data_IF_724769922230
#
_entry.id   IF_724769922230
#
_cell.length_a   1.000
_cell.length_b   1.000
_cell.length_c   1.000
_cell.angle_alpha   90.00
_cell.angle_beta   90.00
_cell.angle_gamma   90.00
#
_symmetry.space_group_name_H-M   'P 1'
#
loop_
_entity.id
_entity.type
_entity.pdbx_description
1 polymer ?
#
# COMPACT_ATOMS: atom_id res chain seq x y z
N UNK A 1 16.95 -18.28 10.58
CA UNK A 1 16.51 -17.04 11.02
C UNK A 1 14.73 -16.68 10.46
N UNK A 2 14.15 -16.90 11.00
CA UNK A 2 12.37 -16.35 10.51
C UNK A 2 12.48 -15.13 10.18
N UNK A 3 12.56 -14.49 8.95
CA UNK A 3 11.37 -13.31 8.45
C UNK A 3 10.02 -13.86 8.33
N UNK A 4 9.63 -13.33 9.35
CA UNK A 4 7.66 -13.30 8.55
C UNK A 4 7.33 -12.67 8.07
N UNK A 5 6.08 -12.96 6.91
CA UNK A 5 5.65 -12.13 6.13
C UNK A 5 5.16 -11.23 7.15
N UNK A 6 5.51 -9.74 7.37
CA UNK A 6 4.68 -8.72 7.79
C UNK A 6 3.01 -8.41 7.67
N UNK A 7 2.73 -9.00 6.30
CA UNK A 7 1.42 -9.02 5.75
C UNK A 7 0.20 -9.60 6.76
N UNK A 8 0.62 -10.18 7.78
CA UNK A 8 -0.18 -10.97 8.89
C UNK A 8 -0.23 -10.05 10.02
N UNK A 9 0.41 -9.01 10.56
CA UNK A 9 0.38 -8.13 11.45
C UNK A 9 -0.69 -7.44 11.98
N UNK A 10 -1.62 -6.91 10.78
CA UNK A 10 -2.38 -5.64 10.60
C UNK A 10 -4.34 -6.32 11.08
N UNK A 11 -3.89 -7.69 11.05
CA UNK A 11 -5.17 -8.18 11.36
C UNK A 11 -5.60 -8.74 13.06
N UNK A 12 -4.84 -8.88 13.95
CA UNK A 12 -5.04 -9.42 14.90
C UNK A 12 -4.86 -8.81 16.65
N UNK A 13 -5.12 -7.34 16.39
CA UNK A 13 -5.17 -6.67 17.60
C UNK A 13 -6.81 -6.80 18.34
N UNK A 14 -7.57 -7.86 18.12
CA UNK A 14 -8.69 -8.37 19.46
C UNK A 14 -8.05 -8.12 20.82
N UNK A 15 -8.25 -7.21 21.57
CA UNK A 15 -8.43 -7.07 22.85
C UNK A 15 -9.92 -7.71 23.37
N UNK A 16 -9.86 -8.95 23.58
CA UNK A 16 -11.27 -9.24 24.86
C UNK A 16 -10.92 -8.58 25.44
N UNK A 17 -12.10 -7.76 26.03
CA UNK A 17 -12.69 -7.16 27.09
C UNK A 17 -13.74 -8.22 27.91
N UNK A 18 -13.43 -9.37 28.57
CA UNK A 18 -14.57 -9.97 28.88
C UNK A 18 -14.65 -9.12 30.61
N UNK A 19 -15.87 -8.14 30.46
CA UNK A 19 -16.33 -7.79 31.78
C UNK A 19 -17.99 -8.04 31.99
N UNK A 20 -18.58 -9.16 33.07
CA UNK A 20 -19.56 -9.44 33.23
C UNK A 20 -20.11 -8.17 34.50
N UNK A 21 -21.09 -7.62 33.92
CA UNK A 21 -21.85 -6.77 34.92
C UNK A 21 -23.32 -6.75 34.87
N UNK A 22 -23.95 -7.07 36.41
CA UNK A 22 -25.03 -7.26 36.47
C UNK A 22 -26.26 -6.64 35.87
N UNK A 23 -27.26 -7.21 36.41
CA UNK A 23 -28.93 -6.62 35.66
C UNK A 23 -29.07 -5.92 36.88
N UNK A 24 -29.55 -5.02 37.24
CA UNK A 24 -30.61 -4.25 38.56
C UNK A 24 -31.45 -3.60 37.42
N UNK A 25 -32.98 -4.48 37.73
CA UNK A 25 -34.11 -4.03 37.19
C UNK A 25 -34.20 -2.58 38.37
N UNK A 26 -34.65 -1.75 37.13
CA UNK A 26 -35.08 -0.21 38.10
C UNK A 26 -36.11 0.30 36.93
N UNK A 27 -37.07 0.24 37.77
CA UNK A 27 -38.63 0.98 36.84
C UNK A 27 -37.83 2.17 36.46
N UNK A 28 -38.21 2.24 35.23
CA UNK A 28 -38.11 3.65 34.26
C UNK A 28 -39.52 4.30 34.24
N UNK A 29 -39.67 5.37 34.78
CA UNK A 29 -40.87 6.25 34.61
C UNK A 29 -40.70 6.76 32.89
N UNK A 30 -41.77 7.04 32.91
CA UNK A 30 -41.70 7.41 30.90
C UNK A 30 -41.63 8.92 31.18
N UNK A 31 -40.34 9.66 30.30
CA UNK A 31 -40.33 10.15 29.99
C UNK A 31 -40.56 10.64 28.87
N UNK A 32 -41.67 11.82 27.81
CA UNK A 32 -41.93 11.63 26.95
C UNK A 32 -40.75 11.69 26.15
N UNK A 33 -41.53 10.65 25.16
CA UNK A 33 -40.08 10.32 23.56
C UNK A 33 -39.50 11.96 23.12
N UNK A 34 -40.23 12.82 23.16
CA UNK A 34 -39.53 13.56 22.58
C UNK A 34 -38.35 14.36 23.08
N UNK A 35 -37.97 14.07 24.29
CA UNK A 35 -37.29 14.75 24.99
C UNK A 35 -35.57 13.71 25.12
N UNK A 36 -35.91 12.70 24.72
CA UNK A 36 -34.99 11.27 24.36
C UNK A 36 -34.50 11.90 22.93
N UNK A 37 -35.08 12.00 21.93
CA UNK A 37 -35.04 11.92 20.75
C UNK A 37 -33.84 13.64 20.59
N UNK A 38 -34.58 14.32 21.19
CA UNK A 38 -33.80 15.90 20.93
C UNK A 38 -32.09 15.63 21.18
N UNK A 39 -32.64 14.65 22.84
CA UNK A 39 -30.78 15.14 23.42
C UNK A 39 -30.15 14.10 22.70
N UNK A 40 -30.31 13.05 22.41
CA UNK A 40 -29.76 12.15 21.45
C UNK A 40 -29.36 12.87 19.97
N UNK A 41 -29.67 13.60 19.16
CA UNK A 41 -29.88 14.39 18.23
C UNK A 41 -28.65 15.14 18.43
N UNK A 42 -29.04 16.46 19.69
CA UNK A 42 -27.84 17.24 20.08
C UNK A 42 -26.52 16.80 20.62
N UNK A 43 -26.45 15.46 21.00
CA UNK A 43 -25.08 14.53 21.30
C UNK A 43 -24.69 14.41 20.30
N UNK A 44 -24.98 13.16 19.36
CA UNK A 44 -24.49 12.76 18.13
C UNK A 44 -24.07 14.14 16.72
N UNK A 45 -24.46 15.29 16.97
CA UNK A 45 -24.32 17.00 15.98
C UNK A 45 -23.11 17.13 16.67
N UNK A 46 -22.49 16.93 18.03
CA UNK A 46 -21.61 17.65 18.37
C UNK A 46 -20.42 16.82 18.09
N UNK A 47 -20.78 15.58 18.28
CA UNK A 47 -19.48 14.51 18.11
C UNK A 47 -19.35 14.51 16.68
N UNK A 48 -20.15 14.17 15.94
CA UNK A 48 -20.07 14.79 14.40
C UNK A 48 -19.27 15.62 13.87
N UNK A 49 -19.84 17.16 14.72
CA UNK A 49 -19.11 18.73 14.11
C UNK A 49 -17.65 18.06 15.17
N UNK A 50 -16.68 17.63 16.06
CA UNK A 50 -15.40 16.88 16.22
C UNK A 50 -15.04 16.70 15.36
N UNK A 51 -15.49 15.57 14.79
CA UNK A 51 -14.91 14.99 13.84
C UNK A 51 -14.67 15.82 12.84
N UNK A 52 -15.37 16.29 11.71
CA UNK A 52 -15.25 17.55 10.70
C UNK A 52 -14.32 18.72 10.87
N UNK A 53 -14.00 18.99 12.60
CA UNK A 53 -13.29 20.07 12.87
C UNK A 53 -12.27 19.43 12.88
N UNK A 54 -12.10 18.29 13.46
CA UNK A 54 -10.38 17.84 13.56
C UNK A 54 -10.20 17.30 12.07
N UNK A 55 -11.12 17.22 11.36
CA UNK A 55 -10.55 16.74 9.53
C UNK A 55 -9.89 18.12 8.74
N UNK A 56 -10.52 19.43 9.23
CA UNK A 56 -10.00 20.30 8.75
C UNK A 56 -8.42 20.38 9.49
N UNK A 57 -8.49 20.95 10.83
CA UNK A 57 -7.58 20.90 11.19
C UNK A 57 -6.40 20.30 10.76
N UNK A 58 -6.61 18.92 10.86
CA UNK A 58 -5.39 17.95 10.43
C UNK A 58 -5.02 18.26 8.79
N UNK A 59 -5.76 17.86 7.95
CA UNK A 59 -5.72 18.25 6.93
C UNK A 59 -5.41 19.30 6.47
N UNK A 60 -5.87 20.26 6.65
CA UNK A 60 -6.08 22.15 5.77
C UNK A 60 -5.49 23.08 7.01
N UNK A 61 -4.68 22.53 8.34
CA UNK A 61 -4.44 23.37 8.93
C UNK A 61 -5.33 24.39 9.12
N UNK A 62 -6.43 24.36 9.83
CA UNK A 62 -7.43 25.72 9.64
C UNK A 62 -9.03 25.28 10.60
N UNK A 63 -9.44 25.81 11.05
CA UNK A 63 -10.96 25.96 11.64
C UNK A 63 -11.91 25.50 10.59
N UNK A 64 -12.81 24.95 10.12
CA UNK A 64 -14.28 25.12 9.37
C UNK A 64 -14.80 26.19 9.49
N UNK A 65 -15.11 27.06 8.70
CA UNK A 65 -16.20 27.14 8.94
C UNK A 65 -17.99 26.96 9.19
N UNK A 66 -18.93 27.67 10.00
CA UNK A 66 -20.13 27.07 9.70
C UNK A 66 -20.67 26.92 8.71
N UNK A 67 -20.44 27.33 7.65
CA UNK A 67 -21.09 26.85 6.49
C UNK A 67 -20.58 25.38 6.14
N UNK A 68 -19.10 25.30 6.27
CA UNK A 68 -18.51 24.16 5.84
C UNK A 68 -19.17 22.71 6.93
N UNK A 69 -19.18 23.23 7.99
CA UNK A 69 -19.65 22.42 9.01
C UNK A 69 -20.79 21.48 8.90
N UNK A 70 -22.34 22.74 8.60
CA UNK A 70 -22.89 22.42 8.08
C UNK A 70 -23.33 21.65 6.94
N UNK A 71 -22.23 22.20 6.08
CA UNK A 71 -22.54 20.67 4.67
C UNK A 71 -22.33 19.84 4.59
N UNK A 72 -21.05 19.26 5.64
CA UNK A 72 -20.88 18.12 5.84
C UNK A 72 -21.39 17.16 6.80
N UNK A 73 -22.09 17.79 7.74
CA UNK A 73 -22.90 17.66 8.44
C UNK A 73 -24.16 16.86 7.85
N UNK A 74 -24.67 17.55 7.09
CA UNK A 74 -25.83 17.47 6.20
C UNK A 74 -25.96 16.22 4.76
N UNK A 75 -24.32 16.66 4.32
CA UNK A 75 -24.46 15.02 3.62
C UNK A 75 -24.26 13.74 3.94
N UNK A 76 -22.89 13.72 5.47
CA UNK A 76 -23.16 12.55 6.37
C UNK A 76 -24.45 12.18 6.83
N UNK A 77 -25.46 13.03 7.21
CA UNK A 77 -26.39 12.43 7.87
C UNK A 77 -27.90 11.88 7.04
N UNK A 78 -28.09 12.80 5.95
CA UNK A 78 -28.21 12.13 4.71
C UNK A 78 -28.04 11.07 3.72
N UNK A 79 -26.88 10.81 4.49
CA UNK A 79 -26.08 9.35 3.87
C UNK A 79 -25.35 9.75 2.17
N UNK A 80 -25.72 11.07 1.69
CA UNK A 80 -25.02 11.83 0.60
C UNK A 80 -23.22 10.97 0.22
N UNK A 81 -22.74 11.60 1.52
CA UNK A 81 -21.64 11.18 1.86
C UNK A 81 -21.29 10.13 2.74
N UNK A 82 -20.10 9.44 2.77
CA UNK A 82 -19.54 8.52 4.23
C UNK A 82 -18.35 9.09 4.32
N UNK A 83 -18.07 8.63 5.92
CA UNK A 83 -16.26 8.77 6.53
C UNK A 83 -15.23 8.55 5.23
N UNK A 84 -15.39 7.58 4.44
CA UNK A 84 -14.31 7.43 3.21
C UNK A 84 -14.29 8.51 2.21
N UNK A 85 -15.81 8.84 2.22
CA UNK A 85 -15.71 9.89 1.13
C UNK A 85 -14.88 11.30 1.71
N UNK A 86 -15.17 11.80 3.01
CA UNK A 86 -14.39 13.03 3.45
C UNK A 86 -13.00 12.62 3.61
N UNK A 87 -12.25 11.50 4.13
CA UNK A 87 -11.57 11.09 3.98
C UNK A 87 -10.47 11.54 2.78
N UNK A 88 -11.11 10.80 1.47
CA UNK A 88 -10.77 11.02 0.24
C UNK A 88 -10.88 12.06 -0.20
N UNK A 89 -12.19 13.41 -0.12
CA UNK A 89 -12.10 14.32 -0.64
C UNK A 89 -10.91 15.45 0.35
N UNK A 90 -10.63 15.16 1.68
CA UNK A 90 -9.30 15.80 2.05
C UNK A 90 -8.03 15.99 1.86
N UNK A 91 -7.45 14.44 1.82
CA UNK A 91 -6.33 13.90 1.83
C UNK A 91 -6.22 14.12 -0.16
N UNK A 92 -7.12 14.03 -0.86
CA UNK A 92 -6.80 14.49 -2.32
C UNK A 92 -6.87 15.73 -2.79
N UNK A 93 -7.31 16.88 -1.56
CA UNK A 93 -7.54 18.43 -1.88
C UNK A 93 -5.87 18.76 -2.36
N UNK A 94 -6.35 19.92 -3.54
CA UNK A 94 -5.21 20.56 -3.86
C UNK A 94 -4.22 21.24 -2.49
N UNK A 95 -5.41 21.65 -1.42
CA UNK A 95 -4.35 22.48 -0.07
C UNK A 95 -4.23 21.36 0.39
N UNK A 96 -4.23 20.18 0.77
CA UNK A 96 -3.35 19.09 1.25
C UNK A 96 -2.35 19.00 0.68
N UNK A 97 -2.29 18.96 -0.24
CA UNK A 97 -1.28 18.72 -1.56
C UNK A 97 -0.11 19.72 -1.18
N UNK A 98 -0.82 20.69 -1.19
CA UNK A 98 0.81 21.96 -1.55
C UNK A 98 1.17 22.16 0.07
N UNK A 99 0.37 21.33 1.39
CA UNK A 99 1.78 21.48 2.36
C UNK A 99 2.88 20.42 2.43
N UNK A 100 3.27 19.80 1.12
CA UNK A 100 4.14 19.28 1.55
C UNK A 100 4.78 18.36 2.73
N UNK A 101 4.02 17.67 2.94
CA UNK A 101 3.96 16.87 4.32
C UNK A 101 5.07 15.62 3.79
N UNK A 102 5.84 15.51 4.94
CA UNK A 102 7.11 14.33 4.82
C UNK A 102 6.27 12.97 4.83
N UNK A 103 6.71 11.88 4.76
CA UNK A 103 5.62 10.74 4.57
C UNK A 103 5.72 10.18 6.34
N UNK A 104 6.28 10.16 7.15
CA UNK A 104 5.84 10.16 8.75
C UNK A 104 4.52 10.70 8.65
N UNK A 105 4.50 12.41 8.39
CA UNK A 105 3.76 13.44 8.54
C UNK A 105 2.46 12.64 8.39
N UNK A 106 2.39 12.28 6.79
CA UNK A 106 1.45 11.47 6.26
C UNK A 106 0.36 10.58 6.92
N UNK A 107 1.50 10.04 7.18
CA UNK A 107 0.90 8.52 8.27
C UNK A 107 0.13 9.07 9.50
N UNK A 108 0.78 9.82 10.14
CA UNK A 108 0.14 10.79 11.31
C UNK A 108 -1.23 11.47 10.87
N UNK A 109 -1.60 11.84 10.10
CA UNK A 109 -2.08 13.05 9.54
C UNK A 109 -3.39 11.86 8.91
N UNK A 110 -3.05 11.08 8.22
CA UNK A 110 -3.91 9.46 8.41
C UNK A 110 -4.66 9.29 9.52
N UNK A 111 -3.64 8.73 10.91
CA UNK A 111 -4.33 8.03 11.68
C UNK A 111 -5.01 9.04 12.98
N UNK A 112 -4.83 10.60 12.69
CA UNK A 112 -5.15 11.59 13.71
C UNK A 112 -6.74 12.02 13.08
N UNK A 113 -6.54 12.19 11.38
CA UNK A 113 -7.86 12.54 10.61
C UNK A 113 -8.89 11.19 10.54
N UNK A 114 -8.51 10.32 10.53
CA UNK A 114 -9.16 9.56 11.15
C UNK A 114 -9.98 8.49 11.81
N UNK A 115 -9.10 8.37 12.87
CA UNK A 115 -9.35 7.82 14.13
C UNK A 115 -8.95 8.43 14.78
N UNK A 116 -8.66 9.46 14.75
CA UNK A 116 -8.69 10.30 15.78
C UNK A 116 -7.52 10.13 16.99
N UNK A 117 -6.25 9.43 16.53
CA UNK A 117 -5.14 9.41 17.49
C UNK A 117 -4.28 9.22 16.71
N UNK A 118 -2.66 8.97 16.84
CA UNK A 118 -1.48 8.70 16.63
C UNK A 118 -1.19 7.48 16.09
N UNK A 119 -0.71 7.16 14.85
CA UNK A 119 -0.05 5.74 15.28
C UNK A 119 0.58 4.89 15.93
N UNK A 120 1.20 4.38 15.92
CA UNK A 120 1.70 3.02 16.87
C UNK A 120 3.00 3.00 16.28
N UNK A 121 4.58 2.86 16.70
CA UNK A 121 5.77 3.48 16.07
C UNK A 121 5.49 2.34 14.69
N UNK A 122 5.05 0.47 15.04
CA UNK A 122 5.22 -0.68 13.81
C UNK A 122 4.41 -0.27 12.71
N UNK A 123 3.06 0.14 13.14
CA UNK A 123 1.92 0.39 11.67
C UNK A 123 2.57 2.06 11.17
N UNK A 124 3.58 2.83 11.55
CA UNK A 124 3.77 4.04 10.98
C UNK A 124 4.99 3.80 10.48
N UNK A 125 6.18 2.69 11.09
CA UNK A 125 6.95 2.33 10.32
C UNK A 125 6.47 1.69 8.86
N UNK A 126 5.64 0.71 8.81
CA UNK A 126 5.09 0.16 7.91
C UNK A 126 4.32 1.26 6.73
N UNK A 127 3.36 1.65 7.12
CA UNK A 127 3.43 2.66 6.05
C UNK A 127 4.22 3.67 5.89
N UNK A 128 5.05 4.12 6.48
CA UNK A 128 6.25 5.04 5.88
C UNK A 128 6.85 4.76 4.95
N UNK A 129 7.06 3.03 4.93
CA UNK A 129 7.18 2.12 3.93
C UNK A 129 6.92 2.11 2.90
N UNK A 130 5.32 1.83 2.86
CA UNK A 130 4.72 2.08 1.52
C UNK A 130 4.76 3.12 0.83
N UNK A 131 4.69 4.67 1.66
CA UNK A 131 5.41 5.74 1.00
C UNK A 131 6.52 6.05 0.17
N UNK A 132 7.44 5.47 0.86
CA UNK A 132 8.73 5.53 0.29
C UNK A 132 9.31 4.40 -1.01
N UNK A 133 8.06 3.57 -1.14
CA UNK A 133 8.33 2.71 -2.95
C UNK A 133 7.60 3.91 -3.59
N UNK A 134 6.78 4.57 -3.10
CA UNK A 134 5.58 5.62 -4.13
C UNK A 134 4.53 5.02 -4.00
N UNK A 135 3.72 4.25 -3.24
CA UNK A 135 2.37 4.14 -2.98
C UNK A 135 2.13 5.44 -2.24
N UNK A 136 0.87 5.89 -2.27
CA UNK A 136 0.28 7.21 -2.17
C UNK A 136 -0.49 7.49 -0.61
N UNK A 137 -1.30 8.38 -0.33
CA UNK A 137 -1.64 8.71 1.03
C UNK A 137 -3.22 7.65 0.92
N UNK A 138 -3.87 7.38 -0.38
CA UNK A 138 -5.17 6.22 -0.55
C UNK A 138 -4.67 5.23 0.07
N UNK A 139 -3.62 4.73 -0.18
CA UNK A 139 -3.48 3.03 0.15
C UNK A 139 -3.65 2.98 1.73
N UNK A 140 -3.20 4.11 2.65
CA UNK A 140 -3.42 4.18 3.69
C UNK A 140 -4.49 4.32 3.72
N UNK A 141 -5.23 4.96 3.91
CA UNK A 141 -6.87 5.70 3.34
C UNK A 141 -7.57 4.60 3.39
N UNK A 142 -7.29 3.65 2.19
CA UNK A 142 -8.31 2.40 2.53
C UNK A 142 -7.94 1.29 3.09
N UNK A 143 -6.68 1.48 3.35
CA UNK A 143 -6.51 0.11 4.60
C UNK A 143 -7.30 0.65 5.56
N UNK A 144 -6.96 1.80 6.44
CA UNK A 144 -7.76 2.42 7.65
C UNK A 144 -9.49 2.23 7.98
N UNK A 145 -9.69 2.94 6.29
CA UNK A 145 -11.26 2.44 6.13
C UNK A 145 -11.78 0.99 5.94
N UNK A 146 -11.37 0.28 6.02
CA UNK A 146 -11.53 -1.08 6.12
C UNK A 146 -11.18 -1.15 7.40
N UNK A 147 -10.76 -1.06 8.08
CA UNK A 147 -10.44 -1.33 9.96
C UNK A 147 -11.50 -1.46 10.72
N UNK A 148 -11.62 -2.21 11.68
CA UNK A 148 -12.81 -2.11 12.32
C UNK A 148 -12.94 -1.20 13.55
N UNK A 149 -12.00 -0.32 13.78
CA UNK A 149 -11.19 0.52 14.50
C UNK A 149 -12.32 1.84 13.77
N UNK A 150 -12.24 2.23 12.48
CA UNK A 150 -12.64 3.59 11.70
C UNK A 150 -14.40 2.85 11.64
N UNK A 151 -14.63 1.91 11.41
CA UNK A 151 -15.90 1.20 11.48
C UNK A 151 -16.90 1.33 12.79
N UNK A 152 -16.13 1.77 13.40
CA UNK A 152 -16.92 1.74 14.80
C UNK A 152 -16.57 3.30 15.40
N UNK A 153 -16.07 4.05 14.76
CA UNK A 153 -15.53 5.93 14.80
C UNK A 153 -16.55 6.29 14.02
N UNK A 154 -16.68 6.12 12.79
CA UNK A 154 -17.99 6.00 12.04
C UNK A 154 -19.33 5.99 13.03
N UNK A 155 -19.50 4.64 13.60
CA UNK A 155 -20.93 4.04 13.82
C UNK A 155 -21.02 5.12 15.42
N UNK A 156 -20.25 5.40 16.07
CA UNK A 156 -20.14 6.33 17.00
C UNK A 156 -20.55 7.83 16.52
N UNK A 157 -20.32 8.04 15.53
CA UNK A 157 -20.39 9.62 15.18
C UNK A 157 -21.61 9.55 14.28
N UNK A 158 -22.85 7.98 14.38
CA UNK A 158 -23.80 7.78 13.61
C UNK A 158 -23.44 8.26 11.87
N UNK A 159 -22.63 7.90 11.40
CA UNK A 159 -22.67 7.97 9.93
C UNK A 159 -22.26 6.62 9.26
N UNK A 160 -22.23 6.60 8.30
CA UNK A 160 -21.87 5.63 7.29
C UNK A 160 -20.48 5.27 6.94
N UNK A 161 -19.68 4.19 7.16
CA UNK A 161 -17.97 4.53 7.49
C UNK A 161 -17.86 4.20 5.59
N UNK A 162 -18.50 3.82 4.88
CA UNK A 162 -18.10 3.25 3.04
C UNK A 162 -17.32 2.86 3.09
N UNK A 163 -16.94 2.59 1.75
CA UNK A 163 -15.43 2.10 1.23
C UNK A 163 -14.45 3.04 0.65
N UNK A 164 -13.31 2.77 0.59
CA UNK A 164 -12.34 3.61 -0.14
C UNK A 164 -11.48 2.71 -0.93
N UNK A 165 -12.55 3.24 -2.00
CA UNK A 165 -11.53 2.93 -3.55
C UNK A 165 -10.30 3.27 -4.15
N UNK A 166 -9.51 2.50 -4.54
CA UNK A 166 -7.87 2.79 -5.09
C UNK A 166 -8.19 2.33 -6.72
N UNK A 167 -7.48 3.06 -7.34
CA UNK A 167 -8.12 3.01 -8.81
C UNK A 167 -6.13 2.93 -9.59
N UNK A 168 -5.30 2.97 -8.66
CA UNK A 168 -4.14 3.21 -9.06
C UNK A 168 -3.50 2.10 -8.88
N UNK A 169 -2.92 1.12 -9.66
CA UNK A 169 -2.38 -0.47 -9.33
C UNK A 169 -1.00 -0.10 -8.37
N UNK A 170 -0.41 1.00 -8.64
CA UNK A 170 0.50 1.25 -7.36
C UNK A 170 0.13 1.05 -6.05
N UNK A 171 -1.28 1.47 -5.70
CA UNK A 171 -1.99 1.49 -4.48
C UNK A 171 -2.54 0.47 -3.39
N UNK A 172 -3.03 -0.67 -4.87
CA UNK A 172 -3.80 -1.58 -4.82
C UNK A 172 -3.02 -2.49 -3.53
N UNK A 173 -1.58 -3.18 -3.99
CA UNK A 173 -0.76 -4.15 -3.19
C UNK A 173 0.53 -3.95 -3.31
N UNK A 174 0.94 -3.60 -1.96
CA UNK A 174 2.70 -3.32 -1.69
C UNK A 174 3.51 -3.91 -1.72
N UNK A 175 3.36 -5.26 -2.05
CA UNK A 175 4.45 -6.43 -2.32
C UNK A 175 4.40 -6.13 -3.68
N UNK A 176 3.77 -6.09 -4.72
CA UNK A 176 3.50 -5.91 -6.17
C UNK A 176 4.31 -4.19 -6.20
N UNK A 177 4.01 -3.40 -5.87
CA UNK A 177 4.88 -2.13 -6.09
C UNK A 177 6.03 -2.20 -5.00
N UNK A 178 6.26 -2.82 -4.18
CA UNK A 178 7.85 -2.77 -3.83
C UNK A 178 8.66 -3.98 -5.17
N UNK A 179 8.29 -4.94 -5.38
CA UNK A 179 8.84 -5.46 -6.51
C UNK A 179 9.27 -4.71 -7.66
N UNK A 180 8.25 -3.98 -8.24
CA UNK A 180 8.66 -3.14 -9.36
C UNK A 180 9.89 -1.78 -8.93
N UNK A 181 9.50 -1.93 -6.99
CA UNK A 181 10.45 -0.36 -6.98
C UNK A 181 11.84 -1.14 -6.73
N UNK A 182 12.29 -2.57 -6.63
CA UNK A 182 13.55 -3.22 -6.40
C UNK A 182 14.19 -3.40 -7.93
N UNK A 183 13.26 -3.27 -8.86
CA UNK A 183 13.41 -3.47 -10.56
C UNK A 183 14.29 -2.06 -11.04
N UNK A 184 13.66 -0.56 -10.50
CA UNK A 184 14.31 0.17 -10.54
C UNK A 184 15.59 0.18 -10.03
N UNK A 185 15.81 0.06 -8.47
CA UNK A 185 16.75 0.88 -7.91
C UNK A 185 17.74 -0.58 -8.15
N UNK A 186 17.48 -1.67 -8.14
CA UNK A 186 18.68 -2.55 -8.49
C UNK A 186 19.10 -2.97 -9.53
N UNK A 187 18.24 -2.61 -10.97
CA UNK A 187 18.69 -2.81 -11.70
C UNK A 187 18.83 -1.71 -12.39
N UNK A 188 18.27 -0.54 -12.46
CA UNK A 188 18.70 0.73 -12.92
C UNK A 188 19.53 2.06 -12.17
N UNK A 189 19.52 1.65 -10.57
CA UNK A 189 20.11 2.40 -9.70
C UNK A 189 19.32 3.74 -9.58
N UNK A 190 18.29 3.82 -9.79
CA UNK A 190 17.23 4.92 -9.66
C UNK A 190 15.94 4.87 -9.35
N UNK A 191 15.34 5.92 -8.40
CA UNK A 191 13.47 5.44 -8.27
C UNK A 191 12.83 5.50 -9.18
N UNK A 192 12.15 4.85 -8.84
CA UNK A 192 11.28 4.90 -10.27
C UNK A 192 10.44 6.09 -10.25
N UNK A 193 9.67 6.61 -11.61
CA UNK A 193 9.38 7.84 -12.11
C UNK A 193 7.96 7.43 -11.40
N UNK A 194 6.76 8.62 -10.89
CA UNK A 194 4.99 7.94 -11.01
C UNK A 194 4.87 6.68 -12.24
N UNK A 195 4.86 7.61 -13.31
CA UNK A 195 4.46 7.07 -14.97
C UNK A 195 4.60 5.81 -15.10
N UNK A 196 6.09 5.59 -14.63
CA UNK A 196 6.79 4.26 -14.51
C UNK A 196 6.06 3.21 -13.80
N UNK A 197 6.41 3.63 -12.60
CA UNK A 197 5.94 2.59 -11.21
C UNK A 197 4.16 2.63 -11.60
N UNK A 198 3.30 3.17 -11.85
CA UNK A 198 1.79 2.37 -12.40
C UNK A 198 1.84 1.54 -13.48
N UNK A 199 2.49 1.83 -14.93
CA UNK A 199 2.64 1.50 -15.64
C UNK A 199 2.81 -0.12 -15.87
N UNK A 200 4.56 -0.50 -14.63
CA UNK A 200 4.76 -1.39 -14.50
C UNK A 200 3.51 -2.33 -13.28
N UNK A 201 3.13 -1.90 -12.50
CA UNK A 201 2.22 -2.50 -11.71
C UNK A 201 0.87 -2.56 -12.34
N UNK A 202 0.27 -1.74 -13.30
CA UNK A 202 -0.60 -2.29 -14.22
C UNK A 202 -0.40 -3.48 -15.10
N UNK A 203 0.81 -3.24 -15.77
CA UNK A 203 1.04 -4.67 -16.37
C UNK A 203 1.17 -5.96 -15.51
N UNK A 204 1.67 -6.08 -14.24
CA UNK A 204 1.25 -7.13 -13.37
C UNK A 204 0.07 -7.94 -13.36
N UNK A 205 -0.77 -6.25 -12.82
CA UNK A 205 -2.44 -6.42 -12.75
C UNK A 205 -2.84 -6.95 -13.76
N UNK A 206 -2.21 -6.81 -15.17
CA UNK A 206 -3.26 -7.19 -16.64
C UNK A 206 -2.45 -8.54 -16.85
N UNK A 207 -1.64 -9.09 -16.35
CA UNK A 207 -1.08 -10.75 -16.31
C UNK A 207 0.22 -10.50 -16.89
N UNK A 208 1.13 -9.78 -16.72
CA UNK A 208 2.67 -9.83 -17.08
C UNK A 208 3.55 -10.66 -15.83
N UNK A 209 4.04 -11.25 -16.37
CA UNK A 209 4.70 -12.58 -15.60
C UNK A 209 6.16 -12.01 -15.17
N UNK A 210 6.94 -12.98 -14.15
CA UNK A 210 7.95 -12.52 -14.27
C UNK A 210 8.86 -12.17 -14.94
N UNK A 211 8.60 -13.44 -15.88
CA UNK A 211 9.87 -13.41 -17.05
C UNK A 211 9.55 -12.14 -17.91
N UNK A 212 8.50 -11.67 -17.88
CA UNK A 212 8.44 -10.48 -18.97
C UNK A 212 8.95 -9.47 -18.44
N UNK A 213 8.81 -9.19 -16.73
CA UNK A 213 9.28 -8.00 -16.13
C UNK A 213 10.66 -8.13 -15.97
N UNK A 214 11.31 -9.40 -15.41
CA UNK A 214 12.32 -9.62 -15.76
C UNK A 214 13.43 -8.90 -16.85
N UNK A 215 12.60 -9.38 -18.02
CA UNK A 215 13.45 -9.54 -19.43
C UNK A 215 12.93 -7.59 -20.02
N UNK A 216 12.06 -7.23 -19.42
CA UNK A 216 12.19 -5.59 -19.70
C UNK A 216 12.76 -4.77 -18.95
N UNK A 217 13.58 -5.29 -17.54
CA UNK A 217 14.60 -4.57 -17.20
C UNK A 217 15.74 -4.43 -17.57
N UNK A 218 15.93 -6.18 -17.52
CA UNK A 218 17.71 -6.27 -17.75
C UNK A 218 18.01 -6.16 -19.43
N UNK A 219 17.12 -6.17 -20.24
CA UNK A 219 17.55 -6.05 -21.56
C UNK A 219 17.04 -4.29 -21.88
N UNK A 220 16.86 -3.59 -20.88
CA UNK A 220 16.18 -2.19 -21.13
C UNK A 220 17.79 -1.93 -21.32
N UNK A 221 17.85 -0.66 -22.53
CA UNK A 221 19.03 -0.35 -22.90
C UNK A 221 19.79 0.89 -21.35
N UNK A 222 19.41 0.95 -20.38
CA UNK A 222 19.54 1.73 -19.14
C UNK A 222 20.62 0.54 -18.38
N UNK A 223 20.46 -0.29 -18.46
CA UNK A 223 20.48 -1.78 -17.93
C UNK A 223 21.70 -1.73 -18.61
N UNK A 224 21.64 -2.34 -19.95
CA UNK A 224 22.45 -2.93 -20.33
C UNK A 224 24.07 -1.81 -20.92
N UNK A 225 23.93 -0.59 -20.84
CA UNK A 225 24.83 0.35 -20.86
C UNK A 225 25.63 0.18 -19.51
N UNK A 226 25.31 -0.22 -18.57
CA UNK A 226 25.51 -0.33 -17.35
C UNK A 226 27.37 -1.52 -17.36
N UNK A 227 27.05 -2.53 -18.16
CA UNK A 227 28.01 -3.08 -18.60
C UNK A 227 28.47 -3.91 -17.06
N UNK A 228 27.62 -4.28 -16.22
CA UNK A 228 28.00 -5.07 -14.87
C UNK A 228 28.49 -6.57 -15.23
N UNK A 229 29.57 -6.37 -14.00
CA UNK A 229 30.95 -7.77 -13.76
C UNK A 229 29.75 -8.91 -13.59
N UNK A 230 29.91 -9.93 -13.74
CA UNK A 230 29.68 -11.42 -13.66
C UNK A 230 29.24 -11.44 -11.89
N UNK A 231 29.96 -10.92 -11.15
CA UNK A 231 29.64 -10.80 -9.71
C UNK A 231 28.36 -9.43 -9.28
N UNK A 232 28.69 -8.64 -9.62
CA UNK A 232 27.75 -8.04 -9.67
C UNK A 232 25.78 -7.98 -10.25
N UNK A 233 26.01 -8.98 -11.71
CA UNK A 233 24.91 -9.12 -11.98
C UNK A 233 24.17 -10.11 -11.39
N UNK A 234 24.82 -11.42 -10.46
CA UNK A 234 24.36 -12.11 -9.66
C UNK A 234 24.11 -11.20 -8.51
N UNK A 235 24.48 -10.57 -7.76
CA UNK A 235 24.38 -9.87 -6.87
C UNK A 235 23.31 -9.20 -6.80
N UNK A 236 22.92 -8.19 -8.22
CA UNK A 236 21.31 -7.79 -8.70
C UNK A 236 20.42 -8.52 -8.75
N UNK A 237 20.48 -9.71 -9.05
CA UNK A 237 19.38 -11.03 -9.16
C UNK A 237 19.07 -11.25 -7.83
N UNK A 238 19.39 -11.57 -6.94
CA UNK A 238 19.35 -11.51 -5.50
C UNK A 238 18.49 -10.81 -5.45
N UNK A 239 19.36 -9.43 -5.06
CA UNK A 239 18.66 -8.01 -4.50
C UNK A 239 17.08 -7.71 -5.32
N UNK A 240 17.23 -8.20 -6.19
CA UNK A 240 15.83 -7.61 -7.42
C UNK A 240 14.75 -8.97 -6.87
N UNK A 241 15.39 -10.00 -7.47
CA UNK A 241 14.46 -11.35 -7.50
C UNK A 241 13.70 -11.77 -6.06
N UNK A 242 15.04 -12.21 -5.31
CA UNK A 242 14.68 -12.91 -4.08
C UNK A 242 15.22 -11.72 -2.95
N UNK A 243 14.59 -10.36 -3.32
CA UNK A 243 14.52 -9.14 -2.08
C UNK A 243 15.48 -9.43 -0.92
N UNK A 244 16.55 -10.21 -0.87
CA UNK A 244 17.91 -10.22 0.11
C UNK A 244 19.28 -10.54 -0.88
N UNK A 245 20.77 -9.80 -0.25
CA UNK A 245 21.65 -10.15 -0.68
C UNK A 245 22.29 -11.56 -0.29
N UNK A 246 22.88 -12.07 -1.64
CA UNK A 246 23.60 -13.49 -2.04
C UNK A 246 24.24 -13.47 -0.48
N UNK A 247 24.17 -14.70 -0.02
CA UNK A 247 24.99 -15.68 0.64
C UNK A 247 26.45 -15.94 -0.12
N UNK A 248 27.56 -15.67 0.80
CA UNK A 248 29.06 -16.33 0.03
C UNK A 248 28.98 -17.09 -1.21
N UNK A 249 28.19 -18.33 -0.64
CA UNK A 249 28.30 -19.94 -1.41
C UNK A 249 27.67 -19.51 -2.30
N UNK A 250 26.17 -19.40 -2.73
CA UNK A 250 25.39 -19.04 -3.68
C UNK A 250 25.98 -17.63 -4.58
N UNK A 251 26.61 -16.75 -4.43
CA UNK A 251 26.92 -15.71 -5.13
C UNK A 251 28.58 -16.78 -5.78
N UNK A 252 29.27 -17.47 -5.24
CA UNK A 252 30.29 -18.00 -5.91
C UNK A 252 29.74 -18.70 -6.81
N UNK A 253 29.30 -19.78 -7.01
CA UNK A 253 28.63 -20.77 -7.15
C UNK A 253 27.56 -20.19 -8.57
N UNK A 254 26.65 -19.22 -8.75
CA UNK A 254 26.24 -18.86 -10.11
C UNK A 254 27.00 -17.85 -10.73
N UNK A 255 28.42 -16.95 -9.97
CA UNK A 255 29.47 -16.59 -10.45
C UNK A 255 30.53 -16.77 -11.36
N UNK A 256 30.60 -18.18 -10.89
CA UNK A 256 31.45 -19.21 -11.11
C UNK A 256 31.13 -19.94 -12.28
N UNK A 257 29.59 -20.15 -12.55
CA UNK A 257 28.89 -20.98 -13.98
C UNK A 257 29.09 -19.29 -15.00
N UNK A 258 29.17 -18.56 -14.43
CA UNK A 258 29.31 -17.46 -15.26
C UNK A 258 30.67 -17.11 -16.07
N UNK A 259 31.34 -17.78 -15.41
CA UNK A 259 33.07 -17.12 -15.33
C UNK A 259 33.48 -18.79 -16.49
N UNK A 260 32.68 -19.43 -16.55
CA UNK A 260 32.99 -20.58 -17.18
C UNK A 260 32.22 -20.87 -18.28
N UNK A 261 31.33 -19.59 -18.67
CA UNK A 261 30.89 -19.88 -20.39
C UNK A 261 29.52 -19.56 -20.22
N UNK A 262 28.38 -19.94 -18.99
CA UNK A 262 26.85 -20.21 -19.25
C UNK A 262 26.67 -18.41 -19.38
N UNK A 263 25.71 -18.72 -20.19
CA UNK A 263 24.77 -17.67 -20.49
C UNK A 263 24.22 -16.80 -19.37
N UNK A 264 23.87 -15.45 -19.17
CA UNK A 264 23.20 -15.03 -18.28
C UNK A 264 21.61 -15.39 -18.50
N UNK A 265 20.97 -15.70 -19.68
CA UNK A 265 19.57 -15.86 -19.55
C UNK A 265 19.61 -17.55 -18.87
N UNK A 266 20.58 -18.57 -19.03
CA UNK A 266 20.89 -20.02 -18.17
C UNK A 266 20.89 -19.07 -16.20
N UNK A 267 21.50 -18.48 -16.13
CA UNK A 267 21.42 -17.99 -14.80
C UNK A 267 20.25 -17.68 -14.17
N UNK A 268 19.58 -16.27 -14.98
CA UNK A 268 18.16 -15.82 -15.02
C UNK A 268 17.63 -16.88 -14.94
N UNK A 269 17.07 -17.75 -15.61
CA UNK A 269 16.14 -18.99 -15.51
C UNK A 269 16.27 -19.87 -14.18
N UNK A 270 17.51 -19.74 -13.82
CA UNK A 270 17.45 -20.92 -12.51
C UNK A 270 17.04 -19.88 -11.34
N UNK A 271 16.92 -18.58 -11.10
CA UNK A 271 16.37 -17.72 -10.72
C UNK A 271 15.11 -17.48 -10.75
N UNK A 272 14.48 -17.47 -11.61
CA UNK A 272 13.10 -17.46 -11.88
C UNK A 272 12.46 -18.84 -11.66
N UNK A 273 13.14 -19.83 -12.02
CA UNK A 273 12.30 -20.84 -11.54
C UNK A 273 12.69 -21.40 -10.66
N UNK A 274 13.39 -21.44 -9.59
CA UNK A 274 13.57 -20.86 -8.15
C UNK A 274 12.18 -21.27 -7.31
N UNK A 275 12.29 -21.87 -5.80
CA UNK A 275 10.99 -22.01 -5.25
C UNK A 275 10.78 -20.49 -4.52
N UNK A 276 12.20 -19.97 -4.43
CA UNK A 276 11.88 -18.80 -3.95
C UNK A 276 11.50 -17.47 -4.56
N UNK A 277 11.63 -17.24 -5.63
CA UNK A 277 10.88 -16.26 -7.01
C UNK A 277 9.39 -17.06 -7.18
N UNK A 278 9.06 -17.90 -7.06
CA UNK A 278 7.88 -18.67 -7.41
C UNK A 278 7.03 -18.29 -6.09
N UNK A 279 7.48 -18.22 -5.12
CA UNK A 279 7.17 -17.43 -3.56
C UNK A 279 6.55 -15.44 -3.89
N UNK A 280 7.82 -15.51 -4.45
CA UNK A 280 7.99 -13.98 -4.69
C UNK A 280 6.61 -13.52 -5.59
N UNK A 281 6.47 -14.17 -6.87
CA UNK A 281 5.57 -14.17 -7.66
C UNK A 281 3.93 -14.42 -6.76
N UNK A 282 3.78 -15.34 -6.10
CA UNK A 282 2.46 -15.73 -5.80
C UNK A 282 1.80 -14.25 -4.66
N UNK A 283 2.88 -13.71 -3.61
CA UNK A 283 3.05 -12.98 -2.88
C UNK A 283 2.42 -11.48 -4.22
N UNK A 284 3.11 -11.08 -4.88
CA UNK A 284 3.08 -10.26 -6.03
C UNK A 284 1.94 -10.24 -6.72
N UNK A 285 1.31 -11.27 -6.44
CA UNK A 285 0.13 -11.81 -7.65
C UNK A 285 0.47 -11.75 -8.80
N UNK A 286 1.68 -12.25 -9.86
CA UNK A 286 1.72 -13.01 -11.14
C UNK A 286 2.18 -14.28 -11.21
N UNK A 287 1.99 -14.75 -12.49
CA UNK A 287 2.80 -16.49 -12.56
C UNK A 287 4.42 -15.73 -12.90
N UNK A 288 5.36 -16.87 -12.53
CA UNK A 288 6.44 -16.66 -13.28
C UNK A 288 6.92 -16.49 -14.61
N UNK A 289 5.99 -16.77 -15.71
CA UNK A 289 6.09 -16.92 -17.04
C UNK A 289 7.04 -17.95 -17.62
N UNK A 290 7.23 -18.04 -18.98
CA UNK A 290 8.41 -18.62 -19.60
C UNK A 290 9.50 -18.57 -19.62
N UNK A 291 10.60 -19.82 -19.58
CA UNK A 291 11.86 -19.37 -19.50
C UNK A 291 12.68 -18.56 -20.59
N UNK A 292 13.58 -18.19 -20.51
CA UNK A 292 14.63 -17.05 -21.14
C UNK A 292 15.13 -17.97 -22.27
N UNK A 293 15.53 -17.66 -23.54
CA UNK A 293 16.08 -18.58 -24.45
C UNK A 293 17.54 -18.42 -23.84
N UNK A 294 17.63 -20.00 -24.12
CA UNK A 294 19.80 -20.09 -23.48
C UNK A 294 20.77 -19.25 -24.51
N UNK A 295 20.02 -19.14 -25.95
CA UNK A 295 21.08 -19.00 -26.41
C UNK A 295 21.15 -17.29 -27.35
N UNK A 296 22.04 -16.43 -26.84
CA UNK A 296 21.88 -15.13 -27.58
C UNK A 296 21.19 -14.21 -26.72
N UNK A 297 21.53 -12.70 -27.96
CA UNK A 297 20.76 -11.61 -27.40
C UNK A 297 19.22 -11.81 -28.10
N UNK A 298 18.43 -11.37 -27.69
CA UNK A 298 16.98 -10.93 -27.63
C UNK A 298 16.88 -11.16 -29.13
N UNK A 299 16.79 -11.92 -29.95
CA UNK A 299 16.26 -12.08 -31.38
C UNK A 299 14.87 -11.08 -31.62
N UNK A 300 14.94 -9.90 -32.66
CA UNK A 300 14.02 -9.38 -33.02
C UNK A 300 12.36 -9.90 -32.81
N UNK A 301 12.55 -11.22 -33.30
CA UNK A 301 11.48 -12.03 -33.04
C UNK A 301 10.99 -12.41 -31.36
N UNK A 302 12.25 -12.34 -30.60
CA UNK A 302 11.21 -12.33 -29.09
C UNK A 302 10.68 -11.50 -28.76
N UNK A 303 11.64 -10.17 -28.85
CA UNK A 303 11.06 -8.91 -28.27
C UNK A 303 9.57 -8.65 -28.91
N UNK A 304 9.24 -9.16 -30.46
CA UNK A 304 8.09 -9.15 -31.06
C UNK A 304 7.15 -9.93 -30.43
N UNK A 305 7.16 -11.11 -29.90
CA UNK A 305 6.38 -12.02 -29.21
C UNK A 305 6.25 -11.38 -27.56
N UNK A 306 7.19 -10.56 -26.86
CA UNK A 306 6.86 -10.32 -26.05
C UNK A 306 5.91 -8.92 -25.48
N UNK A 307 6.16 -7.70 -26.76
CA UNK A 307 5.77 -6.70 -26.75
C UNK A 307 4.80 -6.39 -27.47
N UNK A 308 4.00 -7.12 -28.39
CA UNK A 308 3.12 -7.54 -29.05
C UNK A 308 1.71 -8.43 -28.16
#
# INVERSE_FOLDING_TARGET
MKKNSIAAAVAAAVITVSGAGSFFAGSVKTASQSSVITASAATYTTDLRGFITRVFNVCLNREPSERAVSNWTEKLLKRIATGSDVAYTFFNSDEYKRRKRTNAQIVDDCYQAMLGRTADASSKAVYVDHLNVGMSVNSICRDLASSQEFKQRCMDHAIQPGSYSVTSAVDENYERTYFVYRLYVNCLGRTPDPTGLESWCQAIRSGYTGSKMVFGFIYSDEYTKKNASNSDFVTMLYKTLLGRSPDPAGLAAWTNQLNSGASRNSVINGFLFSDEFKKQCAVVGMSVGDKLPESGQPHEKFIKKWYN
#
